data_IF_761485211903
#
_entry.id   IF_761485211903
#
_cell.length_a   1.000
_cell.length_b   1.000
_cell.length_c   1.000
_cell.angle_alpha   90.00
_cell.angle_beta   90.00
_cell.angle_gamma   90.00
#
_symmetry.space_group_name_H-M   'P 1'
#
loop_
_entity.id
_entity.type
_entity.pdbx_description
1 polymer ?
#
# COMPACT_ATOMS: atom_id res chain seq x y z
N UNK A 1 -20.04 46.79 -13.46
CA UNK A 1 -19.37 45.51 -13.42
C UNK A 1 -17.78 45.82 -13.45
N UNK A 2 -16.64 44.90 -12.71
CA UNK A 2 -16.53 43.63 -12.35
C UNK A 2 -15.57 43.90 -11.52
N UNK A 3 -16.43 42.89 -10.49
CA UNK A 3 -15.39 42.74 -9.22
C UNK A 3 -16.09 41.38 -8.35
N UNK A 4 -16.44 40.86 -9.65
CA UNK A 4 -16.63 39.33 -8.97
C UNK A 4 -16.11 38.27 -9.39
N UNK A 5 -14.73 38.68 -9.99
CA UNK A 5 -13.93 37.92 -10.33
C UNK A 5 -12.78 37.21 -9.78
N UNK A 6 -12.62 37.21 -8.49
CA UNK A 6 -11.81 36.82 -7.62
C UNK A 6 -12.32 35.66 -7.02
N UNK A 7 -13.59 35.23 -6.65
CA UNK A 7 -13.85 34.30 -5.90
C UNK A 7 -14.12 32.57 -6.80
N UNK A 8 -14.42 32.74 -7.90
CA UNK A 8 -14.28 31.72 -8.79
C UNK A 8 -13.00 31.08 -9.15
N UNK A 9 -11.88 31.79 -8.95
CA UNK A 9 -10.38 31.23 -9.58
C UNK A 9 -10.37 30.53 -8.09
N UNK A 10 -10.15 30.92 -6.96
CA UNK A 10 -9.80 29.86 -5.43
C UNK A 10 -10.86 28.70 -5.35
N UNK A 11 -12.01 28.88 -6.17
CA UNK A 11 -12.95 26.94 -6.01
C UNK A 11 -12.46 26.19 -6.88
N UNK A 12 -11.54 27.00 -8.38
CA UNK A 12 -11.29 25.68 -9.42
C UNK A 12 -10.17 25.17 -9.16
N UNK A 13 -9.14 25.56 -7.47
CA UNK A 13 -8.06 25.44 -7.34
C UNK A 13 -7.89 23.92 -6.46
N UNK A 14 -8.95 24.00 -5.99
CA UNK A 14 -9.21 22.86 -5.17
C UNK A 14 -9.72 21.29 -5.71
N UNK A 15 -9.92 21.52 -7.15
CA UNK A 15 -10.19 20.13 -8.00
C UNK A 15 -8.83 19.84 -8.51
N UNK A 16 -7.74 20.00 -8.20
CA UNK A 16 -6.47 19.45 -8.35
C UNK A 16 -5.71 18.50 -8.35
N UNK A 17 -6.52 17.62 -8.08
CA UNK A 17 -5.85 16.24 -7.42
C UNK A 17 -6.26 15.24 -7.62
N UNK A 18 -7.51 15.26 -8.71
CA UNK A 18 -7.93 13.97 -9.25
C UNK A 18 -7.81 13.78 -10.43
N UNK A 19 -6.56 13.83 -11.08
CA UNK A 19 -6.08 12.86 -12.47
C UNK A 19 -5.74 11.44 -11.74
N UNK A 20 -6.86 10.50 -12.20
CA UNK A 20 -5.99 8.73 -12.17
C UNK A 20 -4.83 9.38 -13.06
N UNK A 21 -3.69 9.01 -12.31
CA UNK A 21 -2.90 8.46 -13.45
C UNK A 21 -3.48 7.44 -14.22
N UNK A 22 -3.01 7.14 -15.32
CA UNK A 22 -3.24 5.68 -16.20
C UNK A 22 -2.32 4.81 -15.24
N UNK A 23 -2.61 3.82 -15.10
CA UNK A 23 -1.89 2.68 -14.57
C UNK A 23 -1.04 2.38 -15.76
N UNK A 24 0.16 2.57 -15.11
CA UNK A 24 1.32 1.48 -15.81
C UNK A 24 0.52 0.56 -16.71
N UNK A 25 0.33 0.19 -17.89
CA UNK A 25 -0.46 -0.70 -18.49
C UNK A 25 0.76 -1.75 -18.13
N UNK A 26 0.21 -2.70 -17.92
CA UNK A 26 1.15 -3.88 -16.84
C UNK A 26 1.37 -4.49 -18.20
N UNK A 27 2.48 -4.67 -18.83
CA UNK A 27 2.81 -5.78 -19.42
C UNK A 27 2.73 -6.54 -18.81
N UNK A 28 2.18 -7.87 -19.06
CA UNK A 28 2.00 -9.57 -18.94
C UNK A 28 4.01 -10.01 -18.51
N UNK A 29 3.92 -9.81 -17.43
CA UNK A 29 5.47 -10.65 -17.60
C UNK A 29 5.28 -11.59 -17.64
N UNK A 30 6.45 -12.01 -18.30
CA UNK A 30 6.24 -13.48 -18.79
C UNK A 30 6.37 -14.46 -17.78
N UNK A 31 5.63 -15.39 -17.72
CA UNK A 31 5.32 -16.03 -16.65
C UNK A 31 6.96 -16.60 -16.31
N UNK A 32 7.54 -16.42 -15.57
CA UNK A 32 8.64 -17.01 -15.14
C UNK A 32 9.03 -18.68 -15.21
N UNK A 33 10.00 -19.96 -15.62
CA UNK A 33 9.84 -20.81 -15.00
C UNK A 33 9.48 -21.57 -13.69
N UNK A 34 8.28 -22.27 -14.05
CA UNK A 34 7.80 -22.86 -12.56
C UNK A 34 8.65 -23.02 -11.29
N UNK A 35 8.39 -22.25 -9.96
CA UNK A 35 9.32 -23.05 -8.61
C UNK A 35 10.02 -23.95 -8.88
N UNK A 36 10.98 -24.31 -8.77
CA UNK A 36 11.17 -25.28 -8.17
C UNK A 36 10.08 -25.62 -7.09
N UNK A 37 10.08 -27.52 -7.40
CA UNK A 37 8.89 -28.11 -5.94
C UNK A 37 9.85 -27.51 -4.67
N UNK A 38 8.58 -26.92 -4.46
CA UNK A 38 8.91 -26.31 -2.75
C UNK A 38 9.16 -27.08 -1.72
N UNK A 39 10.07 -28.15 -1.71
CA UNK A 39 10.34 -28.62 -0.69
C UNK A 39 11.86 -28.32 -0.15
N UNK A 40 12.31 -27.30 0.03
CA UNK A 40 13.13 -26.49 0.91
C UNK A 40 12.36 -26.24 2.31
N UNK A 41 11.96 -27.68 3.06
CA UNK A 41 11.50 -27.10 4.80
C UNK A 41 12.11 -26.34 5.38
N UNK A 42 13.36 -25.63 5.09
CA UNK A 42 14.24 -24.61 5.75
C UNK A 42 14.05 -23.16 5.16
N UNK A 43 13.30 -23.17 4.21
CA UNK A 43 13.27 -21.47 3.47
C UNK A 43 12.37 -21.14 4.34
N UNK A 44 12.95 -19.61 4.52
CA UNK A 44 12.36 -18.45 5.67
C UNK A 44 11.07 -18.16 4.30
N UNK A 45 9.74 -18.57 5.21
CA UNK A 45 8.39 -17.65 4.53
C UNK A 45 8.46 -16.32 4.18
N UNK A 46 8.94 -15.64 3.04
CA UNK A 46 8.84 -14.26 2.62
C UNK A 46 7.31 -13.59 2.71
N UNK A 47 6.82 -13.10 3.53
CA UNK A 47 6.08 -12.18 3.85
C UNK A 47 5.86 -10.65 2.76
N UNK A 48 5.08 -10.29 2.42
CA UNK A 48 4.61 -9.29 1.68
C UNK A 48 4.89 -7.84 2.62
N UNK A 49 5.69 -6.78 2.26
CA UNK A 49 6.09 -5.92 2.92
C UNK A 49 5.08 -4.90 3.57
N UNK A 50 3.77 -5.17 4.00
CA UNK A 50 2.57 -4.35 4.14
C UNK A 50 3.18 -3.98 5.42
N UNK A 51 2.54 -2.67 6.35
CA UNK A 51 2.51 -2.49 7.29
C UNK A 51 1.13 -1.93 7.67
N UNK A 52 0.64 -2.20 9.23
CA UNK A 52 -0.04 -1.76 9.77
C UNK A 52 -0.06 -0.95 10.79
N UNK A 53 -0.68 0.52 10.99
CA UNK A 53 -0.55 1.40 11.69
C UNK A 53 -1.47 0.91 13.39
N UNK A 54 -0.76 0.90 14.46
CA UNK A 54 -1.35 1.34 15.62
C UNK A 54 -1.74 2.42 16.34
N UNK A 55 -2.47 2.26 17.12
CA UNK A 55 -3.58 2.58 17.66
C UNK A 55 -2.46 3.45 18.64
N UNK A 56 -1.24 3.27 19.33
CA UNK A 56 -0.03 3.45 19.95
C UNK A 56 0.54 4.43 18.76
N UNK A 57 0.49 4.52 17.76
CA UNK A 57 1.40 5.17 16.91
C UNK A 57 2.50 4.14 15.79
N UNK A 58 2.80 3.18 16.89
CA UNK A 58 3.37 2.18 16.26
C UNK A 58 3.23 1.69 15.07
N UNK A 59 3.88 0.73 14.44
CA UNK A 59 3.70 0.14 13.21
C UNK A 59 4.29 -1.37 13.47
N UNK A 60 3.45 -2.29 12.41
CA UNK A 60 3.53 -3.98 12.75
C UNK A 60 3.72 -3.85 11.37
N UNK A 61 4.53 -5.33 10.73
CA UNK A 61 4.36 -6.03 10.15
C UNK A 61 4.13 -7.03 9.97
N UNK A 62 3.55 -7.96 8.65
CA UNK A 62 2.83 -9.33 8.51
C UNK A 62 4.33 -10.34 8.85
N UNK A 63 3.63 -11.44 9.90
CA UNK A 63 4.95 -12.21 10.19
C UNK A 63 4.05 -13.73 10.16
N UNK A 64 5.09 -14.75 10.86
CA UNK A 64 4.02 -16.22 10.46
C UNK A 64 4.29 -16.72 9.30
N UNK A 65 3.91 -18.31 9.37
CA UNK A 65 3.54 -19.12 8.45
C UNK A 65 2.40 -18.79 7.58
N UNK A 66 1.53 -17.74 7.87
CA UNK A 66 0.15 -17.39 7.26
C UNK A 66 -0.01 -15.62 7.18
N UNK A 67 1.52 -15.23 7.45
CA UNK A 67 1.99 -13.76 6.70
C UNK A 67 0.78 -12.88 7.14
N UNK A 68 0.45 -13.09 8.72
CA UNK A 68 -0.43 -11.97 9.60
C UNK A 68 0.02 -10.80 10.25
N UNK A 69 -0.54 -10.13 10.65
CA UNK A 69 0.06 -8.81 11.31
C UNK A 69 0.17 -8.78 12.55
N UNK A 70 1.43 -9.09 13.30
CA UNK A 70 1.96 -9.51 14.81
C UNK A 70 0.48 -7.81 15.19
N UNK A 71 0.77 -8.64 16.50
CA UNK A 71 -0.10 -7.79 17.57
C UNK A 71 0.98 -6.82 17.94
N UNK A 72 0.18 -5.64 18.15
CA UNK A 72 0.12 -3.99 18.73
C UNK A 72 1.22 -4.04 20.08
N UNK A 73 2.06 -3.28 20.03
CA UNK A 73 2.55 -3.21 21.58
C UNK A 73 1.98 -3.29 22.59
N UNK A 74 0.70 -2.18 22.56
CA UNK A 74 0.03 -2.05 23.36
C UNK A 74 -1.17 -3.17 23.85
N UNK A 75 -1.28 -4.38 23.17
CA UNK A 75 -2.01 -5.26 22.93
C UNK A 75 -1.61 -6.49 23.91
N UNK A 76 0.28 -6.52 23.89
CA UNK A 76 0.63 -7.24 24.55
C UNK A 76 0.86 -7.17 26.37
N UNK A 77 0.18 -6.64 26.86
CA UNK A 77 0.30 -6.18 28.27
C UNK A 77 -0.76 -8.03 28.83
#
# INVERSE_FOLDING_TARGET
MIARGAALAVLLALAGCQTPAPAPSAKPSPAGPPPPPMAAEDSPVMCPADVQACADGSYVSRTGPRCEFAACPSEKK
#
